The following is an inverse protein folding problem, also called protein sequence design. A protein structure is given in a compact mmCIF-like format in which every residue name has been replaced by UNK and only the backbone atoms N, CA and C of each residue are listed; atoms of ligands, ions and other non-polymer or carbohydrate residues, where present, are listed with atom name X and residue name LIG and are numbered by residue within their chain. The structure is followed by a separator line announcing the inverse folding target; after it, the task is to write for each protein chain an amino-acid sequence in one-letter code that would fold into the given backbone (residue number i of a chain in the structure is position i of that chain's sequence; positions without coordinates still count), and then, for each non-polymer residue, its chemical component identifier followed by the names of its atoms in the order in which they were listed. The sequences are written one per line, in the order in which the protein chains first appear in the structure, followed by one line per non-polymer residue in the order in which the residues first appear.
data_IF_169417299225
#
_entry.id   IF_169417299225
#
_cell.length_a   1.000
_cell.length_b   1.000
_cell.length_c   1.000
_cell.angle_alpha   90.00
_cell.angle_beta   90.00
_cell.angle_gamma   90.00
#
_symmetry.space_group_name_H-M   'P 1'
#
loop_
_entity.id
_entity.type
_entity.pdbx_description
1 polymer ?
#
# COMPACT_ATOMS: atom_id res chain seq x y z
N UNK A 1 6.92 17.99 1.15
CA UNK A 1 5.99 17.39 0.52
C UNK A 1 6.51 15.59 0.17
N UNK A 2 5.59 14.57 0.58
CA UNK A 2 6.25 12.64 0.61
C UNK A 2 4.94 12.49 -0.86
N UNK A 3 5.52 11.43 -1.11
CA UNK A 3 4.99 11.06 -2.61
C UNK A 3 4.39 9.36 -2.02
N UNK A 4 3.62 8.82 -2.81
CA UNK A 4 3.53 7.44 -2.55
C UNK A 4 4.40 6.87 -3.71
N UNK A 5 5.30 5.61 -3.07
CA UNK A 5 6.50 5.16 -4.13
C UNK A 5 5.30 4.53 -4.85
N UNK A 6 6.12 3.86 -5.86
CA UNK A 6 5.62 2.66 -6.86
C UNK A 6 4.93 3.24 -8.19
N UNK A 7 4.29 4.44 -8.26
CA UNK A 7 4.20 5.07 -9.13
C UNK A 7 5.17 5.89 -10.04
N UNK A 8 4.89 5.61 -11.04
CA UNK A 8 5.37 6.84 -12.34
C UNK A 8 5.26 8.27 -12.32
N UNK A 9 3.99 8.56 -11.81
CA UNK A 9 3.28 10.03 -11.67
C UNK A 9 3.99 10.27 -10.11
N UNK A 10 4.47 10.84 -9.39
CA UNK A 10 4.44 11.41 -8.27
C UNK A 10 3.51 12.01 -7.72
N UNK A 11 2.44 11.17 -7.03
CA UNK A 11 1.50 10.89 -6.23
C UNK A 11 1.46 11.62 -4.78
N UNK A 12 1.51 12.59 -4.42
CA UNK A 12 1.13 13.54 -3.18
C UNK A 12 0.50 12.72 -1.95
N UNK A 13 1.13 11.97 -0.54
CA UNK A 13 0.67 11.29 0.39
C UNK A 13 -1.29 12.07 0.70
N UNK A 14 -1.41 13.09 0.25
CA UNK A 14 -2.47 13.56 0.24
C UNK A 14 -3.60 12.82 -0.65
N UNK A 15 -3.14 11.87 -1.92
CA UNK A 15 -3.94 11.01 -2.44
C UNK A 15 -4.19 9.99 -2.16
N UNK A 16 -3.33 9.40 -0.81
CA UNK A 16 -3.51 8.32 -0.29
C UNK A 16 -4.85 7.60 -0.65
N UNK A 17 -6.20 8.39 0.07
CA UNK A 17 -7.26 7.97 0.02
C UNK A 17 -8.17 7.66 -1.47
N UNK A 18 -7.83 8.41 -2.18
CA UNK A 18 -7.99 8.47 -3.66
C UNK A 18 -7.17 6.96 -4.26
N UNK A 19 -5.97 6.61 -4.23
CA UNK A 19 -5.44 5.26 -5.03
C UNK A 19 -5.73 4.31 -3.96
N UNK A 20 -6.09 4.09 -2.45
CA UNK A 20 -6.66 2.87 -2.14
C UNK A 20 -7.71 2.72 -2.44
N UNK A 21 -9.10 3.90 -2.70
CA UNK A 21 -10.12 3.53 -3.12
C UNK A 21 -10.67 3.62 -4.61
N UNK A 22 -9.53 3.63 -5.42
CA UNK A 22 -9.50 3.75 -7.02
C UNK A 22 -10.40 5.36 -7.01
N UNK A 23 -10.19 6.31 -6.29
CA UNK A 23 -11.41 7.50 -6.70
C UNK A 23 -10.83 8.76 -6.60
N UNK A 24 -10.77 9.27 -7.69
CA UNK A 24 -10.20 10.89 -7.74
C UNK A 24 -11.64 11.60 -8.03
N UNK A 25 -11.32 12.96 -7.53
CA UNK A 25 -12.76 13.70 -7.49
C UNK A 25 -12.70 15.31 -7.94
N UNK A 26 -13.84 15.74 -8.12
CA UNK A 26 -13.71 17.18 -8.95
C UNK A 26 -12.76 17.50 -8.51
N UNK A 27 -11.78 18.41 -9.50
CA UNK A 27 -11.40 19.04 -8.97
C UNK A 27 -9.62 18.51 -8.68
N UNK A 28 -9.84 18.12 -8.62
CA UNK A 28 -8.05 16.79 -8.45
C UNK A 28 -7.17 17.37 -9.69
N UNK A 29 -6.09 17.54 -9.49
CA UNK A 29 -5.19 18.07 -10.12
C UNK A 29 -3.73 17.29 -10.24
N UNK A 30 -3.11 16.34 -10.79
CA UNK A 30 -2.07 15.81 -10.94
C UNK A 30 -1.30 15.95 -11.59
N UNK A 31 -0.15 15.85 -11.60
CA UNK A 31 1.17 16.27 -12.50
C UNK A 31 1.82 15.04 -12.32
N UNK A 32 2.89 14.96 -14.08
CA UNK A 32 3.42 13.83 -14.17
C UNK A 32 4.67 13.91 -13.28
N UNK A 33 5.27 15.22 -12.86
CA UNK A 33 6.39 15.65 -12.35
C UNK A 33 6.54 16.57 -10.88
N UNK A 34 7.37 15.94 -10.24
CA UNK A 34 6.76 16.29 -8.57
C UNK A 34 6.71 18.04 -8.57
N UNK A 35 7.94 18.58 -9.19
CA UNK A 35 8.30 19.68 -9.21
C UNK A 35 6.51 20.62 -9.65
N UNK A 36 5.33 19.77 -10.42
CA UNK A 36 4.07 20.28 -10.70
C UNK A 36 3.68 21.16 -9.26
N UNK A 37 3.76 19.94 -7.87
CA UNK A 37 3.07 20.31 -6.92
C UNK A 37 3.79 21.60 -5.85
N UNK A 38 4.64 22.04 -6.32
CA UNK A 38 5.58 23.52 -5.97
C UNK A 38 4.83 24.59 -6.54
N UNK A 39 4.74 26.52 -5.77
CA UNK A 39 4.28 27.20 -5.96
C UNK A 39 5.19 28.00 -7.28
N UNK A 40 4.56 28.47 -8.35
CA UNK A 40 5.19 28.87 -9.64
C UNK A 40 5.30 30.19 -9.97
N UNK A 41 6.36 30.82 -9.34
CA UNK A 41 6.49 32.48 -9.26
C UNK A 41 6.35 33.02 -10.91
N UNK A 42 7.21 32.18 -11.42
CA UNK A 42 7.47 32.13 -13.25
C UNK A 42 6.55 31.45 -14.45
N UNK A 43 5.73 30.79 -13.72
CA UNK A 43 4.94 30.04 -14.90
C UNK A 43 5.60 28.29 -14.53
N UNK A 44 4.71 27.43 -15.39
CA UNK A 44 5.02 25.95 -15.53
C UNK A 44 6.25 25.61 -16.02
N UNK A 45 7.29 25.46 -16.04
CA UNK A 45 8.28 25.79 -16.98
C UNK A 45 8.54 23.68 -16.13
N UNK A 46 8.84 23.21 -17.79
CA UNK A 46 8.89 21.59 -17.89
C UNK A 46 8.48 20.62 -17.52
N UNK A 47 7.01 20.89 -16.53
CA UNK A 47 6.45 19.60 -16.87
C UNK A 47 5.68 19.36 -18.38
N UNK A 48 5.95 17.68 -18.43
CA UNK A 48 5.29 17.53 -19.40
C UNK A 48 3.96 17.12 -19.69
N UNK A 49 2.72 16.51 -18.76
CA UNK A 49 1.29 16.34 -18.47
C UNK A 49 1.06 17.17 -17.27
N UNK A 50 -0.52 17.30 -17.20
CA UNK A 50 -1.33 17.14 -15.96
C UNK A 50 -2.24 16.53 -16.48
N UNK A 51 -3.34 16.16 -15.45
CA UNK A 51 -4.59 15.94 -15.78
C UNK A 51 -5.74 16.42 -14.62
N UNK A 52 -6.26 16.87 -15.11
CA UNK A 52 -7.46 17.90 -14.22
C UNK A 52 -8.90 16.68 -14.46
N UNK A 53 -9.65 16.29 -12.84
CA UNK A 53 -10.55 15.60 -13.08
C UNK A 53 -11.36 16.77 -13.22
N UNK A 54 -12.25 16.68 -14.03
CA UNK A 54 -13.56 17.32 -14.33
C UNK A 54 -15.13 16.82 -13.98
N UNK A 55 -15.60 15.74 -13.95
CA UNK A 55 -16.59 15.06 -13.70
C UNK A 55 -16.45 13.83 -13.36
N UNK A 56 -16.26 13.62 -11.72
CA UNK A 56 -16.32 12.45 -11.53
C UNK A 56 -17.69 11.60 -11.94
N UNK A 57 -18.62 10.61 -11.79
CA UNK A 57 -19.75 10.18 -11.26
C UNK A 57 -20.37 10.67 -10.44
N UNK A 58 -21.24 11.24 -10.11
CA UNK A 58 -21.82 11.85 -8.87
C UNK A 58 -23.27 10.10 -8.47
N UNK A 59 -22.23 9.99 -7.39
CA UNK A 59 -22.75 8.79 -6.59
C UNK A 59 -22.57 7.41 -6.84
N UNK A 60 -21.55 6.86 -5.88
CA UNK A 60 -21.99 5.88 -5.38
C UNK A 60 -22.40 6.02 -3.89
N UNK A 61 -23.71 5.58 -3.31
CA UNK A 61 -24.11 5.62 -2.30
C UNK A 61 -23.14 5.10 -1.44
N UNK A 62 -23.13 5.50 -0.28
CA UNK A 62 -22.27 5.34 0.93
C UNK A 62 -22.08 3.14 0.67
N UNK A 63 -20.98 2.64 0.34
CA UNK A 63 -21.24 1.52 0.59
C UNK A 63 -20.82 1.40 1.96
N UNK A 64 -21.72 0.24 2.90
CA UNK A 64 -20.94 0.20 4.41
C UNK A 64 -19.79 0.25 4.76
N UNK A 65 -19.11 0.29 5.64
CA UNK A 65 -18.03 0.10 6.37
C UNK A 65 -17.45 -1.47 6.15
N UNK A 66 -16.33 -1.57 6.18
CA UNK A 66 -15.79 -2.76 5.74
C UNK A 66 -15.78 -3.30 4.35
N UNK A 67 -16.50 -2.62 3.15
CA UNK A 67 -16.08 -3.37 1.78
C UNK A 67 -15.29 -2.80 1.38
N UNK A 68 -14.21 -2.35 1.39
CA UNK A 68 -13.06 -1.51 0.63
C UNK A 68 -12.60 -2.30 -0.46
N UNK A 69 -12.40 -3.93 -0.49
CA UNK A 69 -12.00 -4.01 -1.85
C UNK A 69 -13.63 -4.32 -2.84
N UNK A 70 -14.05 -4.40 -2.70
CA UNK A 70 -15.74 -4.07 -3.42
C UNK A 70 -15.73 -2.42 -3.83
N UNK A 71 -15.14 -1.43 -2.97
CA UNK A 71 -14.91 0.02 -3.35
C UNK A 71 -13.65 0.07 -4.45
N UNK A 72 -12.79 -0.65 -4.43
CA UNK A 72 -11.87 -0.57 -5.06
C UNK A 72 -12.52 -1.19 -6.49
N UNK A 73 -13.03 -2.25 -6.99
CA UNK A 73 -13.57 -2.56 -8.30
C UNK A 73 -14.89 -2.26 -8.77
N UNK A 74 -15.55 -1.51 -7.52
CA UNK A 74 -17.10 -0.93 -8.05
C UNK A 74 -16.30 0.98 -8.72
N UNK A 75 -15.15 1.38 -8.34
CA UNK A 75 -14.24 2.60 -8.76
C UNK A 75 -13.85 2.09 -9.60
N UNK A 76 -13.18 1.09 -10.11
CA UNK A 76 -12.40 0.83 -11.16
C UNK A 76 -13.14 1.50 -12.57
N UNK A 77 -13.96 0.95 -12.59
CA UNK A 77 -14.81 0.80 -13.92
C UNK A 77 -15.61 2.25 -13.84
N UNK A 78 -15.46 2.64 -12.96
CA UNK A 78 -16.35 4.15 -13.53
C UNK A 78 -16.08 5.43 -14.04
N UNK A 79 -16.92 5.95 -14.86
CA UNK A 79 -16.33 6.83 -15.72
C UNK A 79 -16.21 7.93 -15.28
N UNK A 80 -15.09 8.74 -15.74
CA UNK A 80 -15.04 9.93 -15.20
C UNK A 80 -14.71 10.93 -16.49
N UNK A 81 -15.03 12.38 -16.42
CA UNK A 81 -14.00 13.27 -17.55
C UNK A 81 -12.82 13.77 -17.15
N UNK A 82 -11.66 14.09 -17.84
CA UNK A 82 -10.83 14.47 -17.61
C UNK A 82 -10.22 15.91 -18.41
N UNK A 83 -9.72 16.85 -18.12
CA UNK A 83 -8.77 17.54 -19.21
C UNK A 83 -7.26 16.64 -18.73
N UNK A 84 -6.71 16.08 -20.07
CA UNK A 84 -5.00 16.28 -19.86
C UNK A 84 -4.47 17.52 -20.96
N UNK A 85 -3.62 17.99 -20.09
CA UNK A 85 -2.45 19.36 -20.65
C UNK A 85 -1.17 18.49 -20.94
N UNK A 86 -0.82 18.59 -22.30
CA UNK A 86 0.07 18.69 -22.48
C UNK A 86 0.90 19.86 -22.79
N UNK A 87 2.08 19.93 -21.87
CA UNK A 87 2.85 21.33 -22.09
C UNK A 87 3.83 21.56 -22.95
N UNK A 88 4.55 20.00 -23.48
CA UNK A 88 5.14 20.28 -24.51
C UNK A 88 4.59 20.87 -25.81
N UNK A 89 3.13 19.98 -25.91
CA UNK A 89 2.41 20.16 -27.12
C UNK A 89 1.73 21.54 -27.19
N UNK A 90 1.69 22.27 -25.60
CA UNK A 90 0.57 23.31 -25.48
C UNK A 90 -0.68 22.98 -26.02
N UNK A 91 -0.85 21.75 -25.73
CA UNK A 91 -2.49 21.36 -25.88
C UNK A 91 -3.10 21.05 -24.89
N UNK A 92 -4.39 21.28 -24.35
CA UNK A 92 -5.44 20.94 -23.75
C UNK A 92 -6.73 19.89 -24.22
N UNK A 93 -6.98 18.75 -23.58
CA UNK A 93 -7.89 17.90 -24.82
C UNK A 93 -8.53 17.41 -23.59
N UNK A 94 -9.87 17.46 -23.39
CA UNK A 94 -10.98 17.29 -22.61
C UNK A 94 -11.53 15.77 -23.54
N UNK A 95 -11.83 14.67 -22.17
CA UNK A 95 -11.49 13.17 -22.98
C UNK A 95 -12.72 12.30 -21.52
N UNK A 96 -13.29 11.58 -22.12
CA UNK A 96 -14.00 10.57 -21.28
C UNK A 96 -13.41 9.65 -21.05
N UNK A 97 -13.18 8.90 -19.88
CA UNK A 97 -12.33 7.44 -19.55
C UNK A 97 -12.62 6.97 -18.40
N UNK A 98 -12.16 6.65 -17.48
CA UNK A 98 -12.24 5.63 -16.37
C UNK A 98 -11.62 5.41 -14.92
N UNK A 99 -11.54 5.57 -14.00
CA UNK A 99 -11.08 5.43 -12.71
C UNK A 99 -9.72 4.91 -12.70
N UNK A 100 -10.43 3.43 -12.97
CA UNK A 100 -8.85 2.18 -13.73
C UNK A 100 -8.13 2.86 -14.53
N UNK A 101 -8.35 3.24 -16.41
CA UNK A 101 -7.51 3.95 -17.03
C UNK A 101 -6.56 5.10 -16.37
N UNK A 102 -7.06 5.89 -15.75
CA UNK A 102 -6.65 7.01 -14.94
C UNK A 102 -5.56 6.75 -14.27
N UNK A 103 -6.30 5.44 -12.98
CA UNK A 103 -5.06 4.89 -12.33
C UNK A 103 -3.61 4.39 -13.19
N UNK A 104 -3.81 3.30 -14.36
CA UNK A 104 -3.35 2.94 -14.79
C UNK A 104 -2.17 4.13 -15.69
N UNK A 105 -2.53 4.96 -15.94
CA UNK A 105 -1.93 5.99 -16.64
C UNK A 105 -0.87 6.81 -15.61
N UNK A 106 -1.55 6.93 -13.98
CA UNK A 106 -0.27 7.63 -12.98
C UNK A 106 -0.05 6.22 -12.51
N UNK A 107 0.11 5.20 -12.20
CA UNK A 107 1.25 4.20 -12.41
C UNK A 107 2.02 3.53 -13.37
N UNK A 108 1.30 3.36 -14.68
CA UNK A 108 2.44 3.49 -15.61
C UNK A 108 3.69 4.27 -16.12
N UNK A 109 2.92 5.62 -16.36
CA UNK A 109 3.61 6.72 -16.80
C UNK A 109 3.10 6.77 -18.40
N UNK A 110 1.87 6.27 -18.59
CA UNK A 110 1.43 6.43 -20.15
C UNK A 110 0.37 6.94 -20.11
N UNK A 111 0.50 8.13 -20.75
CA UNK A 111 -1.31 8.67 -21.54
C UNK A 111 -1.97 7.99 -22.36
N UNK A 112 -1.37 6.99 -22.95
CA UNK A 112 -2.31 5.76 -23.50
C UNK A 112 -3.05 5.20 -22.92
N UNK A 113 -2.96 4.97 -21.71
CA UNK A 113 -3.72 4.05 -20.95
C UNK A 113 -5.25 4.89 -21.04
N UNK A 114 -5.66 6.25 -20.85
CA UNK A 114 -6.57 7.12 -20.83
C UNK A 114 -7.53 7.17 -22.46
N UNK A 115 -7.77 6.32 -23.11
CA UNK A 115 -7.93 6.20 -24.27
C UNK A 115 -9.05 5.16 -24.30
N UNK A 116 -10.10 5.15 -24.22
CA UNK A 116 -11.01 4.44 -23.99
C UNK A 116 -11.06 2.86 -24.96
N UNK A 117 -10.70 3.30 -26.62
CA UNK A 117 -10.39 2.69 -27.32
C UNK A 117 -8.71 1.56 -27.30
N UNK A 118 -8.05 1.99 -26.15
CA UNK A 118 -7.28 1.78 -26.28
C UNK A 118 -7.33 -0.05 -25.19
N UNK A 119 -5.70 -0.35 -24.49
CA UNK A 119 -5.57 -1.48 -23.93
C UNK A 119 -7.05 -1.63 -23.05
N UNK A 120 -7.34 -2.87 -22.38
CA UNK A 120 -8.17 -2.97 -20.92
C UNK A 120 -7.32 -3.03 -20.18
N UNK A 121 -8.09 -1.62 -19.05
CA UNK A 121 -7.32 -1.78 -17.67
C UNK A 121 -7.62 -2.83 -16.91
N UNK A 122 -7.03 -3.76 -16.47
CA UNK A 122 -7.24 -4.86 -15.45
C UNK A 122 -6.72 -4.26 -13.81
N UNK A 123 -7.64 -4.64 -13.11
CA UNK A 123 -7.47 -4.10 -11.32
C UNK A 123 -6.00 -4.45 -11.16
N UNK A 124 -5.34 -4.57 -10.63
CA UNK A 124 -4.31 -4.85 -9.73
C UNK A 124 -4.95 -5.69 -8.37
N UNK A 125 -3.62 -6.67 -8.20
CA UNK A 125 -4.35 -7.54 -6.88
C UNK A 125 -4.03 -6.80 -5.78
N UNK A 126 -5.01 -7.12 -4.97
CA UNK A 126 -4.60 -6.33 -3.51
C UNK A 126 -3.65 -7.00 -2.49
N UNK A 127 -3.47 -6.06 -1.76
CA UNK A 127 -3.01 -6.67 -0.10
C UNK A 127 -2.73 -7.97 0.49
N UNK A 128 -4.05 -8.81 0.39
CA UNK A 128 -4.26 -9.96 0.62
C UNK A 128 -3.87 -10.80 -0.64
N UNK A 129 -3.63 -10.53 -1.80
CA UNK A 129 -2.85 -11.60 -1.98
C UNK A 129 -1.46 -11.48 -2.01
N UNK A 130 -1.02 -10.26 -1.64
CA UNK A 130 0.42 -9.97 -1.44
C UNK A 130 0.66 -10.36 -0.22
N UNK A 131 -0.12 -10.72 0.87
CA UNK A 131 -0.25 -11.56 2.40
C UNK A 131 -0.18 -12.90 2.12
N UNK A 132 -0.59 -13.34 1.12
CA UNK A 132 -0.44 -15.02 0.47
C UNK A 132 0.76 -15.74 0.17
N UNK A 133 1.42 -14.29 -0.61
CA UNK A 133 2.80 -14.49 -1.12
C UNK A 133 4.43 -13.93 -0.43
N UNK A 134 3.60 -13.85 0.73
CA UNK A 134 5.13 -13.28 2.01
C UNK A 134 6.21 -13.93 1.78
N UNK A 135 5.69 -15.87 1.34
CA UNK A 135 7.12 -16.80 1.45
C UNK A 135 7.59 -16.48 0.75
N UNK A 136 7.38 -15.99 -0.50
CA UNK A 136 8.02 -16.36 -1.76
C UNK A 136 8.90 -14.61 -1.55
N UNK A 137 8.80 -13.85 -1.11
CA UNK A 137 9.61 -12.51 0.00
C UNK A 137 10.52 -13.18 0.48
N UNK A 138 10.34 -14.31 1.32
CA UNK A 138 10.89 -14.32 2.45
C UNK A 138 12.95 -14.43 1.98
N UNK A 139 13.63 -14.97 1.23
CA UNK A 139 14.86 -14.99 0.59
C UNK A 139 15.11 -13.82 0.49
N UNK A 140 14.60 -12.49 0.02
CA UNK A 140 14.96 -11.44 -0.30
C UNK A 140 15.45 -10.77 1.16
N UNK A 141 14.38 -10.85 2.19
CA UNK A 141 14.51 -10.35 3.34
C UNK A 141 15.80 -11.44 4.30
N UNK A 142 16.19 -12.35 4.30
CA UNK A 142 17.01 -13.34 4.89
C UNK A 142 18.34 -12.96 4.13
N UNK A 143 18.78 -12.65 2.90
CA UNK A 143 19.50 -12.16 2.43
C UNK A 143 20.19 -10.80 3.04
N UNK A 144 19.09 -10.04 2.82
CA UNK A 144 19.38 -8.31 3.36
C UNK A 144 19.81 -8.56 4.74
N UNK A 145 18.86 -9.44 5.74
CA UNK A 145 19.51 -9.26 7.45
C UNK A 145 20.61 -9.90 7.44
N UNK A 146 21.13 -11.21 6.95
CA UNK A 146 22.39 -11.62 6.62
C UNK A 146 23.63 -10.73 6.28
N UNK A 147 23.42 -10.15 5.55
CA UNK A 147 24.65 -9.45 4.83
C UNK A 147 25.64 -8.85 5.64
N UNK A 148 27.05 -8.73 5.38
CA UNK A 148 27.68 -8.37 6.19
C UNK A 148 27.49 -6.48 6.83
N UNK A 149 26.69 -5.96 8.07
CA UNK A 149 27.15 -4.97 8.07
C UNK A 149 25.74 -4.52 8.78
N UNK A 150 24.84 -5.85 8.65
CA UNK A 150 23.59 -5.29 9.38
C UNK A 150 23.72 -6.04 10.76
N UNK A 151 23.14 -5.48 11.86
CA UNK A 151 22.67 -5.70 13.08
C UNK A 151 22.23 -6.92 12.97
N UNK A 152 21.25 -7.84 12.66
CA UNK A 152 20.97 -8.99 12.45
C UNK A 152 22.01 -9.83 12.03
N UNK A 153 23.25 -9.76 11.52
CA UNK A 153 24.39 -10.99 10.73
C UNK A 153 24.75 -11.57 11.91
N UNK A 154 24.70 -11.52 13.12
CA UNK A 154 25.63 -11.68 14.42
C UNK A 154 25.31 -12.97 14.78
N UNK A 155 23.71 -13.52 14.59
CA UNK A 155 23.34 -14.65 14.59
C UNK A 155 22.04 -15.00 14.30
N UNK A 156 21.11 -16.01 15.13
CA UNK A 156 20.11 -16.77 14.76
C UNK A 156 19.00 -15.08 15.17
N UNK A 157 18.03 -15.43 14.26
CA UNK A 157 16.89 -14.06 14.59
C UNK A 157 15.62 -14.71 13.98
N UNK A 158 14.44 -13.80 14.42
CA UNK A 158 13.24 -14.16 14.20
C UNK A 158 12.98 -13.46 12.90
N UNK A 159 12.19 -13.61 11.83
CA UNK A 159 11.79 -12.74 10.86
C UNK A 159 10.85 -12.34 11.05
N UNK A 160 9.89 -11.49 11.49
CA UNK A 160 8.40 -11.10 10.77
C UNK A 160 8.02 -10.26 9.42
N UNK A 161 7.54 -10.64 8.75
CA UNK A 161 7.08 -10.14 6.95
C UNK A 161 5.54 -9.84 7.60
N UNK A 162 5.26 -8.59 6.86
CA UNK A 162 3.80 -7.90 6.61
C UNK A 162 3.64 -7.00 5.41
N UNK A 163 2.50 -7.67 4.68
CA UNK A 163 2.33 -6.77 3.66
C UNK A 163 1.55 -5.81 4.08
N UNK A 164 1.79 -4.19 3.42
CA UNK A 164 1.20 -3.19 4.11
C UNK A 164 0.90 -2.00 2.60
N UNK A 165 -0.33 -1.93 2.97
CA UNK A 165 -0.69 -1.04 1.80
C UNK A 165 -0.19 0.97 2.12
N UNK A 166 0.59 1.25 1.33
CA UNK A 166 1.08 2.97 1.59
C UNK A 166 0.33 3.64 1.38
N UNK A 167 -0.98 3.50 0.58
CA UNK A 167 -2.07 4.28 0.17
C UNK A 167 -3.38 3.93 1.43
N UNK A 168 -3.43 3.00 2.13
CA UNK A 168 -4.34 2.77 3.65
C UNK A 168 -3.62 3.70 4.84
N UNK A 169 -4.17 4.19 5.50
CA UNK A 169 -3.61 4.99 6.57
C UNK A 169 -3.77 3.39 7.39
N UNK A 170 -4.50 3.10 8.16
CA UNK A 170 -4.73 2.12 8.95
C UNK A 170 -3.61 1.03 8.88
N UNK A 171 -3.32 0.71 7.45
CA UNK A 171 -2.71 -0.19 7.18
C UNK A 171 -0.93 0.19 7.70
N UNK A 172 -0.72 1.33 7.10
CA UNK A 172 0.56 1.97 7.74
C UNK A 172 0.44 2.31 9.25
N UNK A 173 -0.05 2.97 10.20
CA UNK A 173 -0.39 2.52 11.05
C UNK A 173 -0.16 1.14 11.76
N UNK A 174 -1.00 0.21 11.84
CA UNK A 174 -0.66 -0.66 11.91
C UNK A 174 0.75 -1.19 12.07
N UNK A 175 1.12 -1.19 10.57
CA UNK A 175 2.58 -1.65 10.77
C UNK A 175 3.97 -0.95 11.39
N UNK A 176 3.41 0.48 11.98
CA UNK A 176 4.13 1.60 12.93
C UNK A 176 4.27 0.82 14.31
N UNK A 177 2.38 0.40 14.55
CA UNK A 177 2.19 0.09 15.91
C UNK A 177 3.48 -1.38 16.22
N UNK A 178 3.40 -2.45 15.05
CA UNK A 178 3.47 -3.57 15.18
C UNK A 178 5.13 -3.49 15.33
N UNK A 179 5.65 -2.35 14.91
CA UNK A 179 7.67 -2.05 14.83
C UNK A 179 7.16 -1.46 16.11
N UNK A 180 6.86 -0.66 16.44
CA UNK A 180 6.76 -0.03 17.87
C UNK A 180 6.83 -0.75 19.39
N UNK A 181 5.82 -2.21 19.36
CA UNK A 181 5.53 -3.55 20.26
C UNK A 181 6.85 -4.13 20.08
N UNK A 182 7.28 -4.42 19.30
CA UNK A 182 8.98 -4.87 19.13
C UNK A 182 9.89 -4.59 19.23
N UNK A 183 9.89 -3.19 19.50
CA UNK A 183 11.20 -2.24 19.86
C UNK A 183 11.15 -2.04 20.85
N UNK A 184 9.97 -2.23 21.96
CA UNK A 184 9.94 -1.75 23.27
C UNK A 184 10.75 -3.21 23.76
N UNK A 185 10.93 -4.45 23.23
CA UNK A 185 11.33 -6.03 24.14
C UNK A 185 12.24 -5.94 23.32
N UNK A 186 13.01 -6.19 22.02
CA UNK A 186 14.16 -6.56 21.36
C UNK A 186 15.00 -5.52 20.60
N UNK A 187 15.58 -5.89 20.19
CA UNK A 187 16.16 -4.99 19.41
C UNK A 187 15.67 -5.19 17.75
N UNK A 188 15.32 -4.80 17.13
CA UNK A 188 14.87 -4.59 15.67
C UNK A 188 15.19 -4.11 14.52
N UNK A 189 15.70 -4.63 13.60
CA UNK A 189 16.09 -3.88 12.53
C UNK A 189 14.99 -4.03 11.76
N UNK A 190 14.38 -3.24 10.54
CA UNK A 190 13.74 -2.80 10.14
C UNK A 190 13.96 -2.86 8.47
N UNK A 191 13.37 -3.19 7.45
CA UNK A 191 13.26 -3.37 5.77
C UNK A 191 12.11 -3.13 5.67
N UNK A 192 12.24 -2.19 4.15
CA UNK A 192 10.92 -2.26 3.58
C UNK A 192 11.57 -2.45 1.96
N UNK A 193 10.39 -3.60 1.40
CA UNK A 193 10.74 -3.54 -0.48
C UNK A 193 8.87 -3.27 -1.24
N UNK A 194 9.31 -2.98 -1.76
CA UNK A 194 8.02 -3.15 -3.26
C UNK A 194 8.60 -4.80 -3.34
N UNK A 195 7.15 -5.52 -4.44
CA UNK A 195 7.03 -6.71 -4.35
C UNK A 195 8.12 -6.96 -5.36
N UNK A 196 8.60 -6.35 -6.17
CA UNK A 196 9.78 -6.35 -7.59
C UNK A 196 11.19 -6.53 -6.41
N UNK A 197 11.19 -5.55 -5.93
CA UNK A 197 12.45 -5.57 -5.06
C UNK A 197 12.87 -6.72 -4.08
N UNK A 198 11.71 -7.36 -3.58
CA UNK A 198 11.46 -8.83 -2.96
C UNK A 198 11.84 -10.02 -3.46
N UNK A 199 11.64 -9.83 -4.96
CA UNK A 199 11.34 -10.97 -6.15
C UNK A 199 10.52 -11.32 -6.01
N UNK A 200 9.11 -11.12 -6.03
CA UNK A 200 8.07 -11.79 -6.29
C UNK A 200 8.03 -11.67 -8.06
N UNK A 201 7.09 -13.02 -8.45
CA UNK A 201 6.96 -12.75 -9.62
C UNK A 201 5.56 -12.02 -10.18
N UNK A 202 5.61 -11.72 -11.49
CA UNK A 202 4.79 -10.84 -11.40
C UNK A 202 4.38 -9.69 -10.26
N UNK A 203 5.35 -9.20 -10.11
CA UNK A 203 5.31 -7.90 -8.92
C UNK A 203 4.43 -6.93 -9.56
N UNK A 204 4.32 -6.77 -10.65
CA UNK A 204 4.06 -5.72 -11.62
C UNK A 204 2.27 -5.79 -11.65
N UNK A 205 1.59 -6.69 -11.31
CA UNK A 205 0.36 -7.07 -11.47
C UNK A 205 -0.50 -6.93 -9.81
N UNK A 206 1.17 -6.59 -8.83
CA UNK A 206 0.34 -6.12 -7.63
C UNK A 206 0.06 -4.53 -7.99
N UNK A 207 -1.02 -4.16 -6.61
CA UNK A 207 -0.95 -2.91 -6.48
C UNK A 207 -0.09 -1.83 -5.87
N UNK A 208 0.71 -0.74 -6.90
CA UNK A 208 1.24 -0.44 -6.72
C UNK A 208 2.08 0.28 -5.38
N UNK A 209 1.27 0.62 -4.37
CA UNK A 209 1.52 1.06 -3.34
C UNK A 209 1.79 0.05 -2.05
N UNK A 210 1.96 -1.06 -2.24
CA UNK A 210 2.16 -2.12 -1.39
C UNK A 210 3.39 -2.24 -1.87
N UNK A 211 3.45 -2.07 -0.69
CA UNK A 211 5.13 -2.89 0.26
C UNK A 211 5.17 -4.06 0.99
N UNK A 212 5.63 -4.22 1.56
CA UNK A 212 6.76 -5.49 2.53
C UNK A 212 7.49 -5.06 3.40
N UNK A 213 7.10 -5.02 4.62
CA UNK A 213 7.76 -4.67 5.79
C UNK A 213 8.44 -5.92 6.18
N UNK A 214 9.90 -5.91 6.55
CA UNK A 214 10.27 -7.11 7.21
C UNK A 214 11.04 -6.60 8.01
N UNK A 215 10.76 -6.90 9.30
CA UNK A 215 11.64 -6.84 10.58
C UNK A 215 12.60 -8.17 11.30
N UNK A 216 13.74 -8.01 11.00
CA UNK A 216 14.74 -8.61 12.05
C UNK A 216 14.84 -8.30 13.29
N UNK A 217 14.18 -9.68 14.47
CA UNK A 217 14.20 -9.52 15.80
C UNK A 217 15.51 -10.43 16.53
N UNK A 218 16.23 -9.90 17.19
CA UNK A 218 17.46 -10.44 17.68
C UNK A 218 16.58 -11.07 19.26
N UNK A 219 16.07 -12.52 18.81
CA UNK A 219 15.55 -13.03 19.87
C UNK A 219 15.80 -14.89 18.74
N UNK A 220 16.30 -15.58 20.49
CA UNK A 220 16.12 -16.96 20.02
C UNK A 220 14.99 -17.54 20.07
N UNK A 221 13.75 -17.20 20.44
CA UNK A 221 12.49 -17.77 20.38
C UNK A 221 11.41 -16.73 19.88
N UNK A 222 11.26 -17.47 18.74
CA UNK A 222 9.77 -17.09 17.71
C UNK A 222 8.76 -17.03 19.16
N UNK A 223 8.41 -17.84 19.50
CA UNK A 223 7.21 -18.08 20.37
C UNK A 223 7.22 -16.82 21.33
N UNK A 224 8.54 -16.08 21.87
CA UNK A 224 8.15 -14.66 22.53
C UNK A 224 7.67 -13.76 21.92
N UNK A 225 8.47 -13.48 20.47
CA UNK A 225 7.48 -12.64 19.81
C UNK A 225 6.05 -12.59 19.15
N UNK A 226 5.54 -13.64 18.78
CA UNK A 226 4.30 -13.97 18.47
C UNK A 226 3.40 -13.84 19.95
N UNK A 227 3.74 -13.83 21.51
CA UNK A 227 3.29 -13.34 22.33
C UNK A 227 3.26 -11.56 22.56
N UNK A 228 3.95 -11.41 22.14
CA UNK A 228 4.48 -9.57 21.92
C UNK A 228 3.19 -9.39 21.11
N UNK A 229 3.07 -9.70 19.77
CA UNK A 229 2.37 -9.32 18.57
C UNK A 229 1.07 -9.42 19.18
N UNK A 230 0.35 -11.08 20.12
CA UNK A 230 -0.77 -11.34 20.02
C UNK A 230 -1.41 -10.17 20.56
N UNK A 231 -0.58 -9.24 21.83
CA UNK A 231 -1.11 -8.27 22.97
C UNK A 231 -2.06 -7.28 21.77
N UNK A 232 -0.73 -6.79 20.52
CA UNK A 232 -1.66 -5.90 19.90
C UNK A 232 -2.31 -6.23 19.16
N UNK A 233 -2.36 -7.33 18.12
CA UNK A 233 -3.11 -7.51 17.29
C UNK A 233 -4.24 -8.32 17.38
N UNK A 234 -4.86 -8.64 18.46
CA UNK A 234 -6.03 -9.02 19.06
C UNK A 234 -7.01 -8.20 19.58
N UNK A 235 -6.42 -7.37 20.21
CA UNK A 235 -7.26 -5.91 21.21
C UNK A 235 -7.31 -5.16 20.27
N UNK A 236 -6.60 -5.27 18.58
CA UNK A 236 -7.73 -4.16 17.67
C UNK A 236 -9.14 -4.50 16.93
N UNK A 237 -9.68 -6.11 17.41
CA UNK A 237 -11.02 -6.71 17.17
C UNK A 237 -12.10 -6.45 18.46
N UNK A 238 -11.91 -5.76 19.12
CA UNK A 238 -12.74 -5.38 20.80
C UNK A 238 -13.00 -4.05 20.54
N UNK A 239 -13.58 -3.44 19.36
CA UNK A 239 -14.10 -2.02 19.20
C UNK A 239 -15.17 -1.87 20.29
N UNK A 240 -14.74 -1.17 21.28
CA UNK A 240 -14.93 -1.75 22.98
C UNK A 240 -16.58 -0.56 23.36
N UNK A 241 -17.74 -1.19 22.70
CA UNK A 241 -18.99 -0.98 22.94
C UNK A 241 -19.17 -1.37 24.43
N UNK A 242 -19.04 -0.65 25.59
CA UNK A 242 -19.32 -1.14 26.96
C UNK A 242 -20.41 -1.82 27.08
N UNK A 243 -20.67 -2.99 26.68
CA UNK A 243 -21.95 -4.51 26.80
C UNK A 243 -21.74 -5.42 27.48
N UNK A 244 -22.02 -4.92 29.20
CA UNK A 244 -22.21 -5.86 29.97
C UNK A 244 -21.30 -7.10 30.47
N UNK A 245 -20.70 -6.86 31.60
CA UNK A 245 -19.46 -7.63 32.86
C UNK A 245 -20.43 -9.46 32.76
N UNK A 246 -21.01 -9.62 32.08
CA UNK A 246 -22.12 -11.26 32.60
C UNK A 246 -22.04 -12.26 30.99
N UNK A 247 -20.72 -13.17 31.23
CA UNK A 247 -21.09 -14.43 31.27
C UNK A 247 -21.24 -14.52 29.41
N UNK A 248 -19.86 -14.65 29.23
CA UNK A 248 -19.17 -15.83 28.13
C UNK A 248 -17.91 -15.83 28.01
N UNK A 249 -17.64 -17.74 28.49
CA UNK A 249 -16.89 -18.37 28.10
C UNK A 249 -16.64 -18.64 26.71
N UNK A 250 -16.79 -17.63 25.75
CA UNK A 250 -17.28 -17.95 24.27
C UNK A 250 -15.89 -18.46 23.54
N UNK A 251 -15.62 -19.44 23.06
CA UNK A 251 -14.60 -19.82 22.20
C UNK A 251 -13.49 -18.89 21.98
N UNK A 252 -12.57 -19.43 22.82
CA UNK A 252 -11.15 -18.86 22.36
C UNK A 252 -10.58 -19.04 21.27
N UNK A 253 -10.92 -17.96 20.28
CA UNK A 253 -10.83 -17.90 18.96
C UNK A 253 -9.41 -17.92 18.45
N UNK A 254 -8.69 -18.90 18.07
CA UNK A 254 -7.56 -19.28 18.17
C UNK A 254 -6.91 -18.18 17.56
N UNK A 255 -6.00 -17.21 18.40
CA UNK A 255 -5.35 -16.25 17.38
C UNK A 255 -3.99 -17.09 16.52
N UNK A 256 -4.34 -16.30 15.34
CA UNK A 256 -3.10 -16.75 14.41
C UNK A 256 -2.54 -15.94 13.66
N UNK A 257 -1.00 -15.73 14.06
CA UNK A 257 -0.47 -14.53 13.02
C UNK A 257 -0.62 -14.51 12.13
N UNK A 258 -0.35 -15.84 11.40
CA UNK A 258 -0.49 -16.11 9.72
C UNK A 258 -1.79 -14.97 8.88
N UNK A 259 -2.60 -14.55 10.09
CA UNK A 259 -3.55 -13.56 9.59
C UNK A 259 -3.11 -12.25 9.37
N UNK A 260 -1.81 -11.72 10.03
CA UNK A 260 -1.33 -10.92 9.82
C UNK A 260 0.21 -10.59 9.80
N UNK A 261 0.69 -11.06 9.20
CA UNK A 261 1.94 -11.58 8.66
C UNK A 261 2.17 -13.25 8.51
N UNK A 262 3.72 -12.80 8.35
CA UNK A 262 4.73 -14.74 8.44
C UNK A 262 6.16 -14.26 9.38
N UNK A 263 5.89 -15.20 10.33
CA UNK A 263 6.91 -15.01 11.58
C UNK A 263 7.69 -16.39 11.24
N UNK A 264 8.79 -16.53 10.97
CA UNK A 264 9.83 -17.36 10.70
C UNK A 264 11.11 -17.00 11.75
N UNK A 265 11.54 -18.45 11.68
CA UNK A 265 13.19 -18.58 12.53
C UNK A 265 14.16 -18.45 11.13
N UNK A 266 15.19 -17.81 11.53
CA UNK A 266 16.19 -17.87 10.62
C UNK A 266 17.42 -18.07 11.18
N UNK A 267 18.21 -19.01 10.91
CA UNK A 267 19.52 -19.69 11.38
C UNK A 267 20.60 -19.58 10.30
N UNK A 268 21.64 -18.92 10.82
CA UNK A 268 22.98 -19.17 9.82
C UNK A 268 23.40 -20.31 10.11
N UNK A 269 24.05 -20.79 8.71
CA UNK A 269 24.33 -22.22 8.69
C UNK A 269 25.85 -21.82 8.20
#
# INVERSE_FOLDING_TARGET
MEFIEGFCWPLPRAFAGAVSACRFEQGDVIYSEAKGYRPWPKGRRGLKFAVQVLDPPKSARALAAGSEGKRFDANWNSALEIELTDYAASATTRQATTQGRLFCCLWRGDTAWLDPAGRVAIPPAPQRELHRRLGEAQPAFERYFTAPGTNASAGRFSLYLAAVDDANEAARSKAKAVQAVLDEKFQVESRWFSPGEAGLAAADELHPALRIQGLAIASQRSAAVEERLRGLLYRAGDDGTPGDPAGGQGESGRFSLARHGLLVEVSRS
#
